data_IF_786565418283
#
_entry.id   IF_786565418283
#
_cell.length_a   1.000
_cell.length_b   1.000
_cell.length_c   1.000
_cell.angle_alpha   90.00
_cell.angle_beta   90.00
_cell.angle_gamma   90.00
#
_symmetry.space_group_name_H-M   'P 1'
#
loop_
_entity.id
_entity.type
_entity.pdbx_description
1 polymer ?
#
# COMPACT_ATOMS: atom_id res chain seq x y z
N UNK A 1 -34.08 -13.97 -15.91
CA UNK A 1 -35.11 -15.34 -16.23
C UNK A 1 -33.90 -16.71 -15.86
N UNK A 2 -33.34 -16.57 -17.04
CA UNK A 2 -32.17 -17.86 -16.96
C UNK A 2 -31.03 -17.93 -16.20
N UNK A 3 -30.53 -16.71 -15.67
CA UNK A 3 -29.47 -16.13 -14.87
C UNK A 3 -29.55 -16.52 -13.24
N UNK A 4 -30.77 -15.76 -13.20
CA UNK A 4 -31.95 -15.73 -12.04
C UNK A 4 -32.04 -17.19 -11.80
N UNK A 5 -32.83 -17.84 -12.45
CA UNK A 5 -32.70 -19.75 -12.19
C UNK A 5 -31.52 -20.17 -12.04
N UNK A 6 -30.75 -20.22 -12.71
CA UNK A 6 -29.15 -20.41 -12.46
C UNK A 6 -28.42 -20.29 -11.36
N UNK A 7 -28.94 -18.77 -10.70
CA UNK A 7 -28.55 -18.77 -8.86
C UNK A 7 -29.13 -19.22 -8.02
N UNK A 8 -30.74 -18.98 -8.19
CA UNK A 8 -31.24 -20.11 -7.40
C UNK A 8 -30.94 -21.72 -7.14
N UNK A 9 -31.19 -22.05 -8.21
CA UNK A 9 -29.85 -23.90 -8.60
C UNK A 9 -28.93 -23.82 -7.75
N UNK A 10 -27.75 -23.42 -7.95
CA UNK A 10 -26.86 -23.26 -7.64
C UNK A 10 -26.70 -22.66 -6.31
N UNK A 11 -27.40 -21.52 -6.17
CA UNK A 11 -27.39 -21.61 -4.33
C UNK A 11 -27.84 -22.67 -3.63
N UNK A 12 -28.77 -23.11 -4.09
CA UNK A 12 -29.45 -24.27 -3.46
C UNK A 12 -28.58 -25.43 -3.07
N UNK A 13 -28.13 -25.62 -4.67
CA UNK A 13 -26.68 -26.86 -4.40
C UNK A 13 -25.89 -26.70 -3.25
N UNK A 14 -25.43 -25.59 -3.62
CA UNK A 14 -24.36 -25.54 -2.44
C UNK A 14 -24.55 -25.12 -1.25
N UNK A 15 -25.85 -25.06 -0.55
CA UNK A 15 -26.09 -25.22 0.44
C UNK A 15 -26.19 -26.50 1.52
N UNK A 16 -26.09 -27.39 0.63
CA UNK A 16 -26.33 -28.94 1.13
C UNK A 16 -24.73 -29.11 1.85
N UNK A 17 -24.21 -28.25 2.08
CA UNK A 17 -22.88 -28.95 2.86
C UNK A 17 -22.22 -29.64 2.19
N UNK A 18 -20.77 -30.04 3.40
CA UNK A 18 -19.41 -30.80 2.55
C UNK A 18 -19.85 -32.33 3.23
N UNK A 19 -21.36 -32.87 3.82
CA UNK A 19 -21.51 -33.95 4.10
C UNK A 19 -21.63 -34.99 2.90
N UNK A 20 -22.17 -33.38 1.36
CA UNK A 20 -22.78 -34.41 0.27
C UNK A 20 -22.25 -34.12 -1.07
N UNK A 21 -20.84 -33.83 -0.85
CA UNK A 21 -20.07 -33.63 -1.99
C UNK A 21 -20.81 -34.31 -3.36
N UNK A 22 -20.62 -35.49 -2.93
CA UNK A 22 -20.84 -36.58 -4.14
C UNK A 22 -22.50 -36.32 -4.85
N UNK A 23 -23.10 -36.25 -3.62
CA UNK A 23 -24.24 -35.56 -4.59
C UNK A 23 -24.43 -34.38 -5.28
N UNK A 24 -24.17 -33.44 -4.66
CA UNK A 24 -23.51 -32.09 -5.28
C UNK A 24 -22.96 -31.71 -6.67
N UNK A 25 -21.88 -33.06 -6.97
CA UNK A 25 -20.97 -32.99 -7.99
C UNK A 25 -22.34 -33.46 -9.01
N UNK A 26 -22.85 -34.63 -9.15
CA UNK A 26 -23.81 -34.85 -9.72
C UNK A 26 -24.97 -34.03 -10.54
N UNK A 27 -25.39 -33.22 -9.72
CA UNK A 27 -26.68 -32.24 -9.93
C UNK A 27 -26.05 -31.29 -10.76
N UNK A 28 -24.46 -31.03 -9.42
CA UNK A 28 -23.99 -29.75 -10.59
C UNK A 28 -23.31 -30.08 -12.12
N UNK A 29 -23.20 -30.94 -12.24
CA UNK A 29 -23.51 -31.61 -14.01
C UNK A 29 -24.63 -31.58 -14.92
N UNK A 30 -25.93 -31.35 -14.08
CA UNK A 30 -27.13 -31.36 -14.31
C UNK A 30 -27.44 -30.18 -15.02
N UNK A 31 -26.89 -29.20 -13.72
CA UNK A 31 -26.99 -27.89 -14.30
C UNK A 31 -25.88 -27.18 -15.00
N UNK A 32 -25.05 -27.55 -15.30
CA UNK A 32 -23.64 -26.96 -16.25
C UNK A 32 -24.32 -27.55 -17.57
N UNK A 33 -24.94 -28.95 -17.84
CA UNK A 33 -25.43 -29.18 -18.89
C UNK A 33 -26.63 -28.43 -19.45
N UNK A 34 -27.60 -27.77 -18.37
CA UNK A 34 -28.56 -26.93 -18.58
C UNK A 34 -28.34 -25.31 -18.87
N UNK A 35 -27.90 -24.93 -18.28
CA UNK A 35 -26.98 -23.37 -18.22
C UNK A 35 -26.28 -23.13 -18.90
N UNK A 36 -24.97 -24.45 -19.77
CA UNK A 36 -24.16 -24.61 -20.11
C UNK A 36 -22.71 -23.76 -19.38
N UNK A 37 -21.88 -23.98 -20.04
CA UNK A 37 -20.15 -23.57 -18.85
C UNK A 37 -20.10 -22.34 -18.81
N UNK A 38 -20.11 -21.38 -19.68
CA UNK A 38 -20.12 -19.93 -20.22
C UNK A 38 -21.13 -19.37 -18.87
N UNK A 39 -22.22 -19.68 -18.74
CA UNK A 39 -23.28 -19.34 -17.54
C UNK A 39 -22.06 -19.56 -16.32
N UNK A 40 -21.55 -20.71 -16.38
CA UNK A 40 -21.44 -21.04 -14.54
C UNK A 40 -19.69 -19.68 -14.89
N UNK A 41 -19.14 -19.67 -15.55
CA UNK A 41 -18.11 -19.21 -15.79
C UNK A 41 -18.23 -17.72 -15.17
N UNK A 42 -19.13 -16.43 -15.87
CA UNK A 42 -19.88 -15.49 -15.03
C UNK A 42 -20.43 -15.68 -14.39
N UNK A 43 -20.68 -16.51 -13.55
CA UNK A 43 -21.74 -16.50 -12.29
C UNK A 43 -21.18 -15.84 -11.41
N UNK A 44 -21.89 -14.94 -10.58
CA UNK A 44 -21.47 -14.02 -9.56
C UNK A 44 -22.83 -14.40 -8.29
N UNK A 45 -22.10 -14.85 -7.37
CA UNK A 45 -23.33 -14.90 -5.88
C UNK A 45 -23.64 -13.31 -6.05
N UNK A 46 -24.61 -12.93 -6.00
CA UNK A 46 -25.33 -11.47 -6.01
C UNK A 46 -26.07 -11.52 -4.76
N UNK A 47 -25.96 -12.48 -3.70
CA UNK A 47 -26.50 -12.42 -2.52
C UNK A 47 -25.81 -12.01 -1.45
N UNK A 48 -24.58 -11.89 -1.74
CA UNK A 48 -23.77 -11.76 -0.58
C UNK A 48 -23.25 -10.27 -1.54
N UNK A 49 -22.31 -9.52 -0.33
CA UNK A 49 -21.95 -7.73 -0.95
C UNK A 49 -20.87 -8.49 -1.73
N UNK A 50 -19.81 -9.38 -1.27
CA UNK A 50 -18.68 -9.88 -2.26
C UNK A 50 -18.42 -10.58 -3.65
N UNK A 51 -20.23 -10.68 -3.97
CA UNK A 51 -20.23 -10.72 -5.30
C UNK A 51 -19.38 -12.20 -5.87
N UNK A 52 -19.12 -13.19 -4.53
CA UNK A 52 -18.36 -14.13 -4.91
C UNK A 52 -18.20 -14.66 -6.52
N UNK A 53 -17.33 -14.96 -6.91
CA UNK A 53 -17.71 -16.14 -7.78
C UNK A 53 -17.85 -17.58 -7.28
N UNK A 54 -18.06 -18.75 -8.53
CA UNK A 54 -18.21 -19.81 -8.06
C UNK A 54 -17.11 -20.74 -7.43
N UNK A 55 -15.91 -20.05 -7.66
CA UNK A 55 -14.52 -20.55 -7.14
C UNK A 55 -14.52 -20.54 -5.55
N UNK A 56 -14.57 -19.19 -5.40
CA UNK A 56 -15.08 -18.42 -4.00
C UNK A 56 -15.63 -18.89 -3.24
N UNK A 57 -17.08 -18.92 -3.54
CA UNK A 57 -17.96 -19.97 -2.67
C UNK A 57 -17.86 -21.18 -2.46
N UNK A 58 -17.27 -21.86 -3.40
CA UNK A 58 -16.44 -23.32 -2.96
C UNK A 58 -15.46 -22.92 -1.90
N UNK A 59 -14.51 -22.28 -2.04
CA UNK A 59 -13.88 -21.85 -0.80
C UNK A 59 -14.05 -21.79 0.05
N UNK A 60 -15.26 -20.67 0.38
CA UNK A 60 -15.94 -19.98 1.62
C UNK A 60 -16.51 -21.06 2.54
N UNK A 61 -17.19 -22.45 1.87
CA UNK A 61 -18.19 -23.39 1.96
C UNK A 61 -17.60 -24.49 2.17
N UNK A 62 -16.02 -24.62 1.85
CA UNK A 62 -15.21 -25.40 2.26
C UNK A 62 -15.88 -26.99 1.85
N UNK A 63 -15.82 -26.94 0.09
CA UNK A 63 -16.45 -27.80 -0.81
C UNK A 63 -15.06 -28.18 -2.04
N UNK A 64 -13.96 -29.18 -1.29
CA UNK A 64 -12.98 -29.29 -1.61
C UNK A 64 -12.86 -30.49 -3.44
N UNK A 65 -13.88 -31.41 -2.76
CA UNK A 65 -14.10 -31.96 -3.98
C UNK A 65 -14.95 -31.55 -5.34
N UNK A 66 -16.05 -30.87 -5.10
CA UNK A 66 -16.87 -30.28 -5.97
C UNK A 66 -15.35 -29.04 -6.71
N UNK A 67 -14.82 -28.22 -5.58
CA UNK A 67 -14.43 -27.55 -6.67
C UNK A 67 -12.76 -28.34 -7.29
N UNK A 68 -12.40 -28.93 -6.43
CA UNK A 68 -11.66 -30.44 -8.21
C UNK A 68 -12.33 -30.39 -8.92
N UNK A 69 -13.36 -31.33 -8.82
CA UNK A 69 -14.46 -31.68 -10.12
C UNK A 69 -14.76 -30.71 -10.89
N UNK A 70 -14.89 -29.37 -10.59
CA UNK A 70 -15.59 -27.96 -11.12
C UNK A 70 -14.44 -27.36 -11.91
N UNK A 71 -13.23 -27.41 -11.52
CA UNK A 71 -11.64 -26.88 -11.99
C UNK A 71 -11.56 -28.09 -12.94
N UNK A 72 -11.51 -29.27 -13.36
CA UNK A 72 -11.25 -29.83 -14.00
C UNK A 72 -11.41 -29.85 -15.27
N UNK A 73 -13.33 -30.21 -15.29
CA UNK A 73 -14.43 -30.36 -16.19
C UNK A 73 -14.41 -29.04 -17.03
N UNK A 74 -14.61 -27.64 -16.31
CA UNK A 74 -15.15 -27.00 -16.78
C UNK A 74 -14.69 -25.41 -17.45
N UNK A 75 -12.71 -25.60 -16.99
CA UNK A 75 -12.10 -24.54 -17.60
C UNK A 75 -12.48 -23.58 -16.71
N UNK A 76 -12.29 -23.53 -15.65
CA UNK A 76 -12.34 -22.05 -14.46
C UNK A 76 -11.57 -21.62 -14.48
N UNK A 77 -11.18 -20.15 -14.50
CA UNK A 77 -10.08 -19.49 -14.38
C UNK A 77 -9.47 -19.88 -12.89
N UNK A 78 -8.90 -20.45 -12.24
CA UNK A 78 -8.60 -21.19 -10.83
C UNK A 78 -7.90 -19.74 -10.10
N UNK A 79 -7.26 -18.38 -10.90
CA UNK A 79 -6.92 -17.19 -10.09
C UNK A 79 -7.41 -16.28 -10.02
N UNK A 80 -8.79 -16.26 -10.42
CA UNK A 80 -10.46 -15.45 -10.99
C UNK A 80 -10.01 -14.60 -9.69
N UNK A 81 -10.06 -13.15 -9.82
CA UNK A 81 -10.39 -12.51 -8.78
C UNK A 81 -11.45 -12.38 -8.38
N UNK A 82 -11.87 -12.10 -6.77
CA UNK A 82 -13.06 -11.55 -6.64
C UNK A 82 -13.33 -10.29 -7.12
N UNK A 83 -14.42 -9.41 -6.92
CA UNK A 83 -15.18 -8.42 -7.47
C UNK A 83 -14.94 -7.37 -6.81
N UNK A 84 -14.97 -7.45 -4.99
CA UNK A 84 -15.27 -6.68 -3.74
C UNK A 84 -13.55 -6.46 -3.52
N UNK A 85 -12.74 -7.20 -3.15
CA UNK A 85 -11.36 -7.37 -3.02
C UNK A 85 -10.25 -7.57 -3.01
N UNK A 86 -10.39 -8.18 -4.71
CA UNK A 86 -9.55 -8.64 -5.94
C UNK A 86 -8.62 -9.94 -5.09
N UNK A 87 -9.22 -10.69 -3.92
CA UNK A 87 -8.61 -11.74 -3.67
C UNK A 87 -8.78 -13.09 -4.46
N UNK A 88 -7.98 -13.73 -4.92
CA UNK A 88 -7.91 -15.17 -5.50
C UNK A 88 -8.96 -16.12 -4.63
N UNK A 89 -9.21 -17.69 -4.79
CA UNK A 89 -9.37 -18.18 -3.92
C UNK A 89 -8.45 -19.21 -2.98
N UNK A 90 -6.95 -19.15 -4.03
CA UNK A 90 -5.76 -19.73 -3.09
C UNK A 90 -5.93 -18.36 -1.98
N UNK A 91 -5.83 -17.10 -1.74
CA UNK A 91 -5.87 -16.19 -1.23
C UNK A 91 -6.89 -16.20 0.29
N UNK A 92 -8.33 -16.32 -0.58
CA UNK A 92 -9.09 -16.78 0.36
C UNK A 92 -8.93 -17.90 1.77
N UNK A 93 -9.03 -19.02 0.50
CA UNK A 93 -8.41 -20.26 1.50
C UNK A 93 -7.20 -20.03 2.67
N UNK A 94 -6.28 -18.73 2.40
CA UNK A 94 -4.96 -18.78 3.25
C UNK A 94 -5.61 -17.77 4.24
N UNK A 95 -6.71 -16.68 3.69
CA UNK A 95 -7.10 -16.05 4.68
C UNK A 95 -8.73 -16.79 5.89
N UNK A 96 -8.53 -17.85 5.20
CA UNK A 96 -9.25 -18.60 6.27
C UNK A 96 -9.02 -19.81 6.86
N UNK A 97 -7.78 -19.96 6.64
CA UNK A 97 -6.71 -20.92 7.52
C UNK A 97 -7.20 -22.12 7.03
N UNK A 98 -7.74 -22.17 5.78
CA UNK A 98 -7.98 -23.77 5.55
C UNK A 98 -7.03 -24.06 4.24
N UNK A 99 -6.03 -25.31 5.26
CA UNK A 99 -4.52 -25.82 4.42
C UNK A 99 -4.89 -26.67 3.51
N UNK A 100 -5.80 -27.76 3.24
CA UNK A 100 -6.46 -28.57 2.61
C UNK A 100 -6.88 -27.75 1.25
N UNK A 101 -7.92 -26.81 1.65
CA UNK A 101 -7.99 -25.85 0.14
C UNK A 101 -6.52 -25.09 -0.77
N UNK A 102 -6.01 -25.05 0.72
CA UNK A 102 -4.88 -24.01 0.08
C UNK A 102 -4.10 -25.13 -1.30
N UNK A 103 -3.84 -26.23 -0.38
CA UNK A 103 -2.97 -27.44 -0.94
C UNK A 103 -3.62 -27.91 -2.20
N UNK A 104 -4.67 -27.96 -2.70
CA UNK A 104 -5.99 -27.99 -3.47
C UNK A 104 -5.59 -27.30 -4.66
N UNK A 105 -5.60 -25.95 -4.40
CA UNK A 105 -5.84 -25.21 -5.36
C UNK A 105 -4.86 -25.18 -5.81
N UNK A 106 -3.30 -25.65 -4.97
CA UNK A 106 -1.66 -25.39 -5.50
C UNK A 106 -1.21 -26.23 -6.44
N UNK A 107 -1.77 -27.61 -6.00
CA UNK A 107 -1.90 -28.59 -6.92
C UNK A 107 -3.38 -28.65 -8.22
N UNK A 108 -3.98 -27.85 -8.02
CA UNK A 108 -4.76 -27.49 -9.82
C UNK A 108 -4.05 -26.78 -10.85
N UNK A 109 -3.24 -26.07 -10.37
CA UNK A 109 -1.97 -25.08 -11.08
C UNK A 109 -2.81 -23.48 -10.48
N UNK A 110 -3.29 -23.28 -9.44
CA UNK A 110 -3.37 -21.63 -8.75
C UNK A 110 -1.79 -21.14 -8.45
N UNK A 111 -1.59 -19.94 -9.37
CA UNK A 111 -0.28 -19.53 -8.88
C UNK A 111 -0.04 -18.84 -7.38
N UNK A 112 1.04 -19.30 -6.88
CA UNK A 112 1.56 -18.09 -5.70
C UNK A 112 1.84 -17.11 -6.50
N UNK A 113 1.07 -16.01 -6.75
CA UNK A 113 1.65 -15.09 -7.22
C UNK A 113 1.52 -13.72 -5.70
N UNK A 114 2.51 -13.79 -5.38
CA UNK A 114 3.04 -12.33 -4.76
C UNK A 114 2.70 -11.70 -5.43
N UNK A 115 1.33 -10.61 -4.91
CA UNK A 115 1.15 -9.61 -4.94
C UNK A 115 1.00 -8.08 -6.42
N UNK A 116 1.73 -9.63 -7.63
CA UNK A 116 1.46 -8.43 -9.14
C UNK A 116 0.29 -8.04 -9.73
N UNK A 117 0.08 -6.94 -9.55
CA UNK A 117 -0.70 -5.64 -10.38
C UNK A 117 -2.17 -6.23 -9.98
N UNK A 118 -2.93 -5.20 -8.87
CA UNK A 118 -4.16 -5.48 -8.45
C UNK A 118 -4.47 -4.50 -9.38
N UNK A 119 -3.93 -3.44 -9.82
CA UNK A 119 -4.02 -2.27 -10.60
C UNK A 119 -5.33 -2.29 -11.24
N UNK A 120 -5.04 -3.76 -12.44
CA UNK A 120 -5.68 -4.20 -13.60
C UNK A 120 -7.35 -4.25 -12.83
N UNK A 121 -7.47 -4.02 -11.89
CA UNK A 121 -8.88 -4.36 -11.61
C UNK A 121 -9.34 -3.30 -10.75
N UNK A 122 -8.52 -2.19 -9.91
CA UNK A 122 -8.99 -1.15 -9.30
C UNK A 122 -10.18 -0.02 -10.08
N UNK A 123 -10.63 0.37 -9.81
CA UNK A 123 -11.51 1.66 -10.08
C UNK A 123 -10.35 2.86 -10.59
N UNK A 124 -10.83 3.52 -11.82
CA UNK A 124 -10.17 4.67 -12.05
C UNK A 124 -9.12 5.26 -10.90
N UNK A 125 -10.26 5.82 -10.20
CA UNK A 125 -10.13 6.31 -9.24
C UNK A 125 -8.82 5.66 -8.08
N UNK A 126 -9.28 4.47 -7.64
CA UNK A 126 -8.17 4.02 -7.19
C UNK A 126 -6.55 3.91 -7.44
N UNK A 127 -6.77 3.18 -8.99
CA UNK A 127 -5.69 3.60 -9.60
C UNK A 127 -4.67 5.15 -9.79
N UNK A 128 -5.73 6.09 -9.59
CA UNK A 128 -5.00 7.16 -9.75
C UNK A 128 -4.22 7.14 -8.20
N UNK A 129 -5.51 6.70 -7.21
CA UNK A 129 -4.69 6.62 -5.52
C UNK A 129 -3.76 6.00 -5.16
N UNK A 130 -3.78 4.78 -6.11
CA UNK A 130 -2.49 3.77 -5.80
C UNK A 130 -1.23 4.14 -6.22
N UNK A 131 -0.89 5.39 -6.43
CA UNK A 131 0.35 6.50 -7.22
C UNK A 131 0.44 7.52 -6.24
N UNK A 132 0.06 7.04 -5.44
CA UNK A 132 -0.02 8.50 -4.05
C UNK A 132 0.82 8.12 -3.23
N UNK A 133 1.34 9.35 -2.38
CA UNK A 133 2.73 8.63 -1.74
C UNK A 133 3.05 9.46 -0.34
N UNK A 134 3.31 8.52 0.52
CA UNK A 134 2.96 9.29 1.86
C UNK A 134 4.04 9.80 2.37
N UNK A 135 3.50 10.85 3.07
CA UNK A 135 5.48 11.20 3.51
C UNK A 135 5.20 11.59 5.05
N UNK A 136 6.21 10.61 5.89
CA UNK A 136 5.78 10.99 7.31
C UNK A 136 7.45 11.04 8.19
N UNK A 137 7.48 11.96 8.99
CA UNK A 137 8.43 12.14 9.84
C UNK A 137 7.96 11.76 11.44
N UNK A 138 8.43 11.58 12.14
CA UNK A 138 8.46 11.14 13.84
C UNK A 138 9.31 11.67 14.63
N UNK A 139 9.20 12.18 15.23
CA UNK A 139 10.21 12.81 16.38
C UNK A 139 10.39 11.69 17.66
N UNK A 140 10.94 11.29 18.32
CA UNK A 140 11.12 10.06 19.31
C UNK A 140 11.99 10.51 20.52
N UNK A 141 11.59 9.44 21.50
CA UNK A 141 12.60 9.13 22.82
C UNK A 141 13.60 8.86 22.86
N UNK A 142 13.58 7.69 21.95
CA UNK A 142 14.81 7.20 21.36
C UNK A 142 15.06 6.71 20.29
N UNK A 143 16.36 5.81 19.46
CA UNK A 143 16.27 4.64 18.52
C UNK A 143 15.77 3.44 18.85
N UNK A 144 16.23 2.98 20.39
CA UNK A 144 16.35 1.47 20.99
C UNK A 144 14.52 1.19 20.83
N UNK A 145 14.42 2.29 22.28
CA UNK A 145 12.93 2.03 22.52
C UNK A 145 11.81 2.97 22.49
N UNK A 146 11.48 3.23 20.82
CA UNK A 146 10.97 4.34 20.39
C UNK A 146 9.52 4.75 20.95
N UNK A 147 9.55 6.34 21.87
CA UNK A 147 7.96 6.80 22.14
C UNK A 147 8.13 7.52 21.00
N UNK A 148 6.86 8.04 20.25
CA UNK A 148 6.83 9.13 19.17
C UNK A 148 6.26 10.55 20.05
N UNK A 149 7.21 11.33 19.97
CA UNK A 149 6.24 12.56 20.54
C UNK A 149 5.82 13.30 19.51
N UNK A 150 5.73 13.44 18.40
CA UNK A 150 5.83 13.99 17.52
C UNK A 150 5.29 13.66 16.26
N UNK A 151 4.42 13.44 15.19
CA UNK A 151 4.18 12.65 14.05
C UNK A 151 3.64 13.87 12.78
N UNK A 152 4.16 14.25 11.88
CA UNK A 152 3.62 14.77 11.02
C UNK A 152 3.29 13.61 9.55
N UNK A 153 2.21 14.20 9.07
CA UNK A 153 1.70 13.33 7.40
C UNK A 153 1.82 14.77 6.62
N UNK A 154 2.13 14.37 5.16
CA UNK A 154 1.79 14.87 3.77
C UNK A 154 1.29 14.12 3.04
N UNK A 155 0.48 13.30 2.37
CA UNK A 155 0.20 12.84 1.10
C UNK A 155 0.33 14.09 0.22
N UNK A 156 0.94 13.04 -0.97
CA UNK A 156 0.76 13.75 -2.35
C UNK A 156 0.24 12.84 -3.20
N UNK A 157 0.02 13.24 -4.50
CA UNK A 157 -0.15 12.51 -5.62
C UNK A 157 1.39 12.35 -6.13
N UNK A 158 1.70 11.31 -7.15
CA UNK A 158 2.96 11.15 -8.11
C UNK A 158 3.73 11.65 -8.50
N UNK A 159 3.03 13.14 -8.67
CA UNK A 159 3.54 14.23 -9.20
C UNK A 159 4.41 15.55 -7.99
N UNK A 160 3.62 14.55 -6.81
CA UNK A 160 4.42 15.78 -5.19
C UNK A 160 3.79 16.77 -5.34
N UNK A 161 2.55 16.68 -5.91
CA UNK A 161 1.69 17.99 -5.07
C UNK A 161 0.77 17.41 -4.23
N UNK A 162 0.08 18.02 -2.93
CA UNK A 162 0.10 17.49 -1.60
C UNK A 162 -1.68 17.84 -1.86
N UNK A 163 -1.79 16.71 -1.39
CA UNK A 163 -3.57 16.10 -1.28
C UNK A 163 -4.11 16.31 -0.11
N UNK A 164 -3.38 16.03 1.24
CA UNK A 164 -3.77 16.16 2.69
C UNK A 164 -2.29 16.20 3.48
N UNK A 165 -2.50 17.17 4.85
CA UNK A 165 -1.49 16.91 5.75
C UNK A 165 -2.44 16.92 7.24
N UNK A 166 -1.37 16.58 7.96
CA UNK A 166 -1.56 16.46 9.54
C UNK A 166 -0.60 16.34 10.35
N UNK A 167 -0.55 17.08 11.73
CA UNK A 167 0.30 17.19 12.09
C UNK A 167 -0.05 17.28 13.74
N UNK A 168 0.53 16.03 14.24
CA UNK A 168 0.29 15.99 16.09
C UNK A 168 1.21 16.23 16.60
N UNK A 169 1.22 16.08 17.74
CA UNK A 169 2.10 16.13 18.73
C UNK A 169 1.85 15.46 20.29
N UNK A 170 2.04 14.52 20.65
CA UNK A 170 1.62 12.95 21.61
C UNK A 170 1.77 13.94 23.30
N UNK A 171 1.05 13.27 24.15
CA UNK A 171 0.58 14.29 25.18
C UNK A 171 2.28 13.06 26.04
N UNK A 172 3.29 13.68 26.81
CA UNK A 172 3.81 13.24 27.87
C UNK A 172 4.08 13.80 29.43
N UNK A 173 4.34 12.98 30.48
CA UNK A 173 4.74 14.02 31.45
C UNK A 173 6.08 14.84 31.71
N UNK A 174 6.03 16.10 32.42
CA UNK A 174 7.36 16.52 32.29
C UNK A 174 8.52 15.65 32.69
N UNK A 175 8.49 14.57 34.12
CA UNK A 175 9.66 13.54 34.12
C UNK A 175 9.62 12.53 33.34
N UNK A 176 9.26 12.34 32.23
CA UNK A 176 9.73 11.58 31.12
C UNK A 176 10.23 12.58 29.98
N UNK A 177 10.22 13.47 29.91
CA UNK A 177 10.81 14.72 29.04
C UNK A 177 12.08 14.63 29.67
N UNK A 178 12.32 15.10 30.68
CA UNK A 178 13.75 15.44 32.03
C UNK A 178 14.34 14.42 31.79
N UNK A 179 13.79 13.06 31.71
CA UNK A 179 14.59 11.87 31.23
C UNK A 179 15.38 11.76 30.23
N UNK A 180 15.01 12.53 29.05
CA UNK A 180 15.34 12.21 27.81
C UNK A 180 16.95 12.89 27.20
N UNK A 181 17.82 12.61 27.09
CA UNK A 181 19.58 12.67 26.93
C UNK A 181 19.41 14.03 26.26
N UNK A 182 20.91 14.41 26.67
CA UNK A 182 21.52 15.66 26.31
C UNK A 182 20.93 16.12 24.74
N UNK A 183 20.79 15.72 23.99
CA UNK A 183 21.18 15.61 22.31
C UNK A 183 18.97 16.36 22.46
N UNK A 184 18.30 15.44 23.03
CA UNK A 184 17.33 15.84 23.07
C UNK A 184 16.49 17.17 23.69
N UNK A 185 17.77 17.59 24.85
CA UNK A 185 17.27 18.48 25.85
C UNK A 185 17.77 20.19 24.97
N UNK A 186 18.77 19.61 24.66
CA UNK A 186 19.44 20.56 23.38
C UNK A 186 18.62 20.75 22.21
N UNK A 187 17.97 19.75 21.55
CA UNK A 187 17.00 20.06 20.09
C UNK A 187 15.15 20.76 20.48
N UNK A 188 15.14 20.04 21.86
CA UNK A 188 13.33 20.06 21.94
C UNK A 188 13.07 21.14 22.96
N UNK A 189 14.09 21.18 24.27
CA UNK A 189 13.57 22.01 25.31
C UNK A 189 13.32 23.27 25.17
N UNK A 190 13.92 24.13 24.52
CA UNK A 190 13.50 25.78 24.64
C UNK A 190 14.07 26.41 23.33
N UNK A 191 13.44 27.25 22.55
CA UNK A 191 14.12 27.94 21.58
C UNK A 191 14.77 28.80 21.68
N UNK A 192 15.03 29.99 22.82
CA UNK A 192 15.60 30.53 23.51
C UNK A 192 16.69 30.59 23.59
N UNK A 193 16.91 29.14 23.95
CA UNK A 193 18.36 28.24 23.57
C UNK A 193 19.15 27.62 22.40
N UNK A 194 18.10 27.43 21.96
CA UNK A 194 18.45 26.87 19.94
C UNK A 194 18.24 25.57 20.12
N UNK A 195 16.72 25.14 21.01
CA UNK A 195 15.83 24.16 20.48
C UNK A 195 14.62 24.53 19.70
N UNK A 196 13.38 23.85 19.28
CA UNK A 196 12.40 24.20 18.54
C UNK A 196 11.17 24.27 19.85
N UNK A 197 10.88 23.94 20.81
CA UNK A 197 10.11 23.93 21.74
C UNK A 197 8.69 22.82 21.78
N UNK A 198 9.83 21.60 21.07
CA UNK A 198 8.83 20.50 21.05
C UNK A 198 8.31 20.29 22.30
N UNK A 199 9.09 20.27 23.65
CA UNK A 199 8.93 19.60 24.53
C UNK A 199 7.50 20.29 25.60
N UNK A 200 7.10 21.84 25.06
CA UNK A 200 6.32 22.71 25.47
C UNK A 200 4.78 22.29 24.61
N UNK A 201 5.16 22.01 23.34
CA UNK A 201 4.03 21.57 23.18
C UNK A 201 3.43 20.34 23.45
N UNK A 202 4.56 18.91 23.93
CA UNK A 202 4.24 17.25 24.27
C UNK A 202 3.81 17.75 25.56
N UNK A 203 3.73 18.76 26.59
CA UNK A 203 3.01 18.81 27.80
C UNK A 203 2.05 19.88 27.67
N UNK A 204 1.74 20.59 26.30
CA UNK A 204 0.60 21.42 26.27
C UNK A 204 -0.46 20.01 25.57
N UNK A 205 -0.02 19.42 24.43
CA UNK A 205 -1.09 18.36 24.45
C UNK A 205 -1.47 17.48 24.88
N UNK A 206 -2.26 17.30 24.77
CA UNK A 206 -3.98 16.05 25.06
C UNK A 206 -3.88 14.66 24.10
N UNK A 207 -3.17 14.33 23.28
CA UNK A 207 -3.78 13.85 22.07
C UNK A 207 -3.06 12.27 23.07
N UNK A 208 -3.66 11.14 22.91
CA UNK A 208 -3.02 10.07 22.61
C UNK A 208 -2.17 9.65 21.84
N UNK A 209 -0.94 8.60 21.58
CA UNK A 209 -0.69 7.93 20.65
C UNK A 209 -1.85 7.44 19.80
N UNK A 210 -2.56 6.57 20.69
CA UNK A 210 -4.15 5.90 19.95
C UNK A 210 -5.37 6.60 19.28
N UNK A 211 -5.13 7.88 19.60
CA UNK A 211 -6.33 9.09 18.87
C UNK A 211 -5.04 9.41 17.72
N UNK A 212 -3.68 9.68 17.96
CA UNK A 212 -3.15 10.00 16.46
C UNK A 212 -2.94 9.05 15.75
N UNK A 213 -3.01 7.89 15.91
CA UNK A 213 -3.16 6.23 15.47
C UNK A 213 -4.40 6.50 14.55
N UNK A 214 -5.36 6.57 14.83
CA UNK A 214 -6.88 6.76 13.75
C UNK A 214 -6.83 7.55 13.52
N UNK A 215 -6.53 9.21 14.21
CA UNK A 215 -6.90 10.22 13.19
C UNK A 215 -5.84 9.77 11.59
N UNK A 216 -4.71 9.76 11.80
CA UNK A 216 -3.74 9.51 11.02
C UNK A 216 -4.03 8.29 9.74
N UNK A 217 -4.78 7.26 10.46
CA UNK A 217 -5.28 6.15 9.54
C UNK A 217 -6.53 7.17 9.01
N UNK A 218 -7.42 7.12 9.70
CA UNK A 218 -8.51 8.17 8.55
C UNK A 218 -8.24 8.91 7.52
N UNK A 219 -7.08 9.90 7.65
CA UNK A 219 -6.68 9.75 6.29
C UNK A 219 -5.77 9.57 5.11
N UNK A 220 -4.86 8.51 6.32
CA UNK A 220 -4.60 7.08 5.01
C UNK A 220 -6.04 6.60 4.16
N UNK A 221 -7.19 6.31 4.27
CA UNK A 221 -8.11 5.79 4.16
C UNK A 221 -8.76 6.73 2.83
N UNK A 222 -9.03 7.90 3.12
CA UNK A 222 -9.44 8.94 2.38
C UNK A 222 -8.79 9.17 1.22
N UNK A 223 -7.40 8.77 0.81
CA UNK A 223 -6.41 9.36 -0.10
C UNK A 223 -5.45 8.22 -0.69
N UNK A 224 -5.29 6.83 -0.01
CA UNK A 224 -4.47 5.89 -0.49
C UNK A 224 -5.58 4.43 -0.08
N UNK A 225 -5.72 3.62 -1.14
CA UNK A 225 -5.98 1.87 -1.71
C UNK A 225 -5.13 1.59 -0.35
N UNK A 226 -5.54 0.58 0.57
CA UNK A 226 -4.82 -0.17 1.23
C UNK A 226 -4.00 -0.97 0.98
N UNK A 227 -2.84 -1.05 1.25
CA UNK A 227 -1.47 -1.98 1.22
C UNK A 227 -0.82 -1.30 -0.25
N UNK A 228 -0.98 0.12 -0.73
CA UNK A 228 -0.85 0.02 -2.06
C UNK A 228 0.36 0.83 -2.21
N UNK A 229 0.04 2.44 -1.30
CA UNK A 229 0.50 3.62 -1.33
C UNK A 229 2.01 3.18 -0.37
N UNK A 230 3.40 3.75 -0.95
CA UNK A 230 4.59 3.63 -0.15
C UNK A 230 4.94 5.19 0.69
N UNK A 231 5.63 4.39 1.90
CA UNK A 231 5.97 5.55 2.97
C UNK A 231 7.14 6.00 2.37
N UNK A 232 7.21 7.76 2.54
CA UNK A 232 8.14 8.32 1.85
C UNK A 232 8.98 9.06 3.09
N UNK A 233 10.55 9.97 3.01
CA UNK A 233 10.57 10.73 4.09
C UNK A 233 12.36 9.95 4.02
N UNK A 234 12.76 11.13 4.69
CA UNK A 234 14.14 10.80 4.78
C UNK A 234 14.48 9.64 6.43
N UNK A 235 15.54 8.75 5.59
CA UNK A 235 15.61 7.36 6.35
C UNK A 235 14.48 7.15 7.32
N UNK A 236 13.61 7.07 6.40
CA UNK A 236 12.34 6.75 6.55
C UNK A 236 12.23 5.04 7.03
N UNK A 237 12.77 4.41 6.92
CA UNK A 237 12.91 3.32 7.36
C UNK A 237 13.36 2.71 9.04
N UNK A 238 13.68 4.04 9.66
CA UNK A 238 13.34 4.10 11.34
C UNK A 238 12.19 4.27 11.43
N UNK A 239 11.73 5.30 10.78
CA UNK A 239 10.19 5.71 10.70
C UNK A 239 9.01 4.45 11.16
N UNK A 240 9.70 4.01 10.09
CA UNK A 240 8.57 2.62 9.63
C UNK A 240 8.77 1.53 10.58
N UNK A 241 10.00 1.58 11.29
CA UNK A 241 10.55 0.23 12.33
C UNK A 241 9.75 0.98 13.40
N UNK A 242 9.60 2.41 13.45
CA UNK A 242 8.70 2.68 15.07
C UNK A 242 7.38 2.59 14.66
N UNK A 243 6.71 3.02 13.44
CA UNK A 243 5.25 2.67 13.32
C UNK A 243 4.87 1.03 13.50
N UNK A 244 5.85 0.18 13.51
CA UNK A 244 5.23 -1.18 13.22
C UNK A 244 5.15 -1.57 14.40
N UNK A 245 5.80 -0.95 15.79
CA UNK A 245 6.06 -1.15 17.09
C UNK A 245 4.81 -0.29 17.82
N UNK A 246 5.06 0.93 17.59
CA UNK A 246 4.07 2.28 17.98
C UNK A 246 2.82 2.25 17.62
N UNK A 247 2.55 2.41 15.76
CA UNK A 247 1.09 2.67 15.32
C UNK A 247 1.08 1.33 14.21
N UNK A 248 0.74 0.08 14.87
CA UNK A 248 1.01 -1.04 13.69
C UNK A 248 -0.18 -0.85 12.59
N UNK A 249 -1.47 -0.63 12.81
CA UNK A 249 -2.29 -0.19 12.26
C UNK A 249 -2.47 0.97 11.05
N UNK A 250 -1.48 1.46 11.22
CA UNK A 250 -0.65 2.52 10.18
C UNK A 250 -0.17 1.87 9.65
N UNK A 251 0.78 1.30 9.95
CA UNK A 251 2.26 0.35 8.98
C UNK A 251 1.24 -0.47 8.86
N UNK A 252 0.36 -1.55 9.04
CA UNK A 252 -0.19 -2.24 8.14
C UNK A 252 -1.12 -1.79 7.31
N UNK A 253 -1.85 -0.67 7.01
CA UNK A 253 -2.19 -0.18 6.24
C UNK A 253 -1.45 0.32 4.75
N UNK A 254 0.22 0.81 5.52
CA UNK A 254 1.19 1.09 4.14
C UNK A 254 1.66 -0.14 3.45
N UNK A 255 1.93 -0.02 2.19
CA UNK A 255 2.98 -0.59 0.78
C UNK A 255 4.21 -1.12 1.93
N UNK A 256 4.76 -2.83 1.59
CA UNK A 256 5.89 -3.01 2.00
C UNK A 256 7.59 -2.05 1.56
N UNK A 257 6.73 -1.04 0.57
CA UNK A 257 8.56 -0.43 0.11
C UNK A 257 7.86 0.52 0.74
N UNK A 258 9.39 1.44 0.38
CA UNK A 258 9.13 3.16 0.98
C UNK A 258 10.22 3.59 0.04
N UNK A 259 10.20 4.99 -0.06
CA UNK A 259 10.67 5.89 -1.13
C UNK A 259 11.40 6.47 -0.14
N UNK A 260 13.19 6.62 0.77
CA UNK A 260 13.92 7.05 1.22
C UNK A 260 14.56 8.27 0.49
N UNK A 261 14.49 9.38 0.95
CA UNK A 261 15.27 10.22 -0.20
C UNK A 261 17.00 10.45 0.58
N UNK A 262 17.06 9.83 1.82
CA UNK A 262 18.82 9.61 2.26
C UNK A 262 19.54 8.54 0.85
N UNK A 263 18.42 7.69 0.72
CA UNK A 263 18.94 6.53 -0.14
C UNK A 263 19.46 7.58 -1.43
N UNK A 264 18.36 8.43 -1.58
CA UNK A 264 18.69 9.05 -3.48
C UNK A 264 20.02 10.30 -3.14
N UNK A 265 19.92 10.61 -1.66
CA UNK A 265 21.45 11.32 -1.13
C UNK A 265 22.29 10.68 -1.36
N UNK A 266 22.64 9.67 -0.84
CA UNK A 266 23.91 8.85 -0.71
C UNK A 266 24.01 8.27 -2.01
N UNK A 267 23.69 8.05 -3.03
CA UNK A 267 23.79 7.82 -4.75
C UNK A 267 24.24 8.89 -4.97
N UNK A 268 23.39 10.14 -4.83
CA UNK A 268 23.83 11.73 -5.33
C UNK A 268 25.19 12.01 -4.63
N UNK A 269 25.82 11.76 -3.22
CA UNK A 269 27.17 12.63 -3.02
C UNK A 269 28.12 11.48 -3.88
N UNK A 270 28.13 10.69 -4.22
CA UNK A 270 29.06 9.00 -4.79
C UNK A 270 29.15 9.44 -6.53
N UNK A 271 28.40 9.35 -7.14
CA UNK A 271 28.10 9.56 -8.64
C UNK A 271 27.68 11.29 -9.12
N UNK A 272 27.39 12.00 -8.74
CA UNK A 272 26.71 13.24 -9.22
C UNK A 272 26.95 14.39 -7.74
N UNK A 273 27.71 14.73 -7.22
CA UNK A 273 27.80 15.35 -6.44
C UNK A 273 27.16 16.76 -6.24
N UNK A 274 27.84 17.36 -7.18
CA UNK A 274 27.03 18.53 -8.37
C UNK A 274 26.08 19.01 -7.84
N UNK A 275 25.54 17.87 -8.00
CA UNK A 275 23.76 18.30 -8.15
C UNK A 275 23.30 18.22 -6.80
N UNK A 276 23.63 17.95 -5.98
CA UNK A 276 23.34 17.87 -4.48
C UNK A 276 23.79 19.16 -4.13
N UNK A 277 24.63 19.52 -4.24
CA UNK A 277 25.34 20.83 -3.78
C UNK A 277 24.53 21.80 -4.71
N UNK A 278 23.79 21.86 -5.41
CA UNK A 278 23.11 22.98 -6.52
C UNK A 278 21.14 22.83 -5.78
N UNK A 279 21.00 21.11 -5.67
CA UNK A 279 19.58 21.22 -4.96
C UNK A 279 19.76 22.38 -3.79
N UNK A 280 20.73 21.80 -2.75
CA UNK A 280 20.80 22.59 -1.63
C UNK A 280 20.68 23.84 -1.44
N UNK A 281 21.59 24.58 -2.34
CA UNK A 281 21.99 25.73 -2.82
C UNK A 281 20.69 26.53 -3.06
N UNK A 282 19.48 25.91 -4.13
CA UNK A 282 18.41 25.98 -4.51
C UNK A 282 17.49 26.81 -3.29
N UNK A 283 17.11 25.17 -2.38
CA UNK A 283 16.62 24.96 -1.30
C UNK A 283 16.97 26.39 -0.57
N UNK A 284 18.12 26.28 -0.30
CA UNK A 284 18.78 27.75 1.01
C UNK A 284 18.55 29.05 0.18
N UNK A 285 17.98 28.85 -1.25
CA UNK A 285 17.79 30.70 -1.57
C UNK A 285 16.23 31.05 -1.04
N UNK A 286 15.64 30.09 -0.78
CA UNK A 286 14.15 30.10 -0.96
C UNK A 286 13.47 29.88 0.61
N UNK A 287 14.85 29.59 2.03
CA UNK A 287 14.38 29.88 3.00
C UNK A 287 14.50 27.99 3.70
N UNK A 288 15.01 27.13 3.15
CA UNK A 288 15.13 25.89 2.65
C UNK A 288 16.16 25.27 3.48
N UNK A 289 16.84 25.95 4.17
CA UNK A 289 18.04 25.68 4.70
C UNK A 289 18.37 24.72 5.49
N UNK A 290 17.66 24.68 6.65
CA UNK A 290 17.99 23.23 7.39
C UNK A 290 16.88 22.44 7.98
N UNK A 291 16.79 21.30 8.28
CA UNK A 291 16.14 20.58 9.16
C UNK A 291 16.26 21.21 10.43
N UNK A 292 14.79 20.90 11.25
CA UNK A 292 14.87 22.06 12.32
C UNK A 292 14.58 21.07 13.79
N UNK A 293 13.86 19.31 13.18
CA UNK A 293 13.23 18.94 14.02
C UNK A 293 12.51 18.93 14.61
N UNK A 294 11.60 19.40 13.73
CA UNK A 294 10.24 19.30 13.94
C UNK A 294 9.41 18.81 12.42
N UNK A 295 8.35 17.56 12.64
CA UNK A 295 8.20 16.96 11.82
C UNK A 295 7.49 17.03 10.73
N UNK A 296 6.63 18.42 10.79
CA UNK A 296 6.22 18.69 9.78
C UNK A 296 7.39 19.19 8.76
N UNK A 297 8.37 20.19 9.52
CA UNK A 297 9.08 20.98 8.58
C UNK A 297 10.21 19.92 7.56
N UNK A 298 10.63 18.74 8.72
CA UNK A 298 11.67 18.08 7.76
C UNK A 298 10.52 17.25 6.59
N UNK A 299 9.52 17.15 6.73
CA UNK A 299 8.50 16.31 5.59
C UNK A 299 8.67 17.49 4.39
N UNK A 300 7.77 18.72 4.58
CA UNK A 300 8.18 19.38 3.74
C UNK A 300 9.58 19.72 3.09
N UNK A 301 10.42 19.84 3.44
CA UNK A 301 12.01 19.90 3.52
C UNK A 301 12.06 18.62 2.37
N UNK A 302 11.69 17.51 2.76
CA UNK A 302 12.16 16.07 2.20
C UNK A 302 11.29 16.65 0.59
N UNK A 303 10.39 16.67 0.71
CA UNK A 303 9.21 16.99 -0.49
C UNK A 303 10.19 17.91 -1.70
N UNK A 304 10.58 19.11 -0.84
CA UNK A 304 11.42 20.10 -1.44
C UNK A 304 12.20 19.92 -2.63
N UNK A 305 13.04 18.91 -1.80
CA UNK A 305 14.38 18.08 -2.36
C UNK A 305 14.03 17.48 -3.03
N UNK A 306 12.67 16.63 -3.36
CA UNK A 306 12.59 15.70 -3.97
C UNK A 306 12.16 15.88 -5.69
N UNK A 307 11.25 17.48 -5.15
CA UNK A 307 10.62 18.42 -6.22
C UNK A 307 12.11 18.85 -7.18
N UNK A 308 12.92 19.30 -6.30
CA UNK A 308 14.28 20.03 -7.28
C UNK A 308 15.12 18.54 -8.23
N UNK A 309 15.07 17.42 -7.33
CA UNK A 309 15.53 16.17 -7.66
C UNK A 309 14.82 15.51 -8.76
N UNK A 310 13.92 15.26 -9.02
CA UNK A 310 13.10 15.37 -10.03
C UNK A 310 12.89 16.14 -11.15
N UNK A 311 13.28 17.71 -10.95
CA UNK A 311 13.70 18.78 -12.00
C UNK A 311 14.44 18.49 -12.53
N UNK A 312 15.55 18.18 -11.45
CA UNK A 312 16.78 17.83 -12.03
C UNK A 312 16.78 16.50 -13.59
N UNK A 313 15.90 15.61 -12.83
CA UNK A 313 16.22 14.08 -13.51
C UNK A 313 15.11 14.70 -15.12
N UNK A 314 14.37 15.72 -14.82
CA UNK A 314 13.36 15.33 -15.83
C UNK A 314 13.51 16.75 -17.00
N UNK A 315 14.71 18.13 -16.71
CA UNK A 315 15.14 18.97 -17.41
C UNK A 315 16.35 18.63 -17.97
N UNK A 316 16.97 17.56 -17.56
CA UNK A 316 18.01 17.00 -18.03
C UNK A 316 18.24 16.63 -19.64
N UNK A 317 19.30 17.04 -20.38
CA UNK A 317 19.21 16.43 -22.04
C UNK A 317 19.25 15.13 -22.33
N UNK A 318 19.08 14.32 -21.25
CA UNK A 318 18.54 13.10 -21.42
C UNK A 318 17.79 12.27 -21.51
N UNK A 319 16.51 13.28 -21.39
CA UNK A 319 15.14 12.68 -21.75
C UNK A 319 14.97 12.58 -23.48
N UNK A 320 16.20 13.51 -24.51
CA UNK A 320 16.26 13.65 -25.81
C UNK A 320 16.98 12.79 -26.29
N UNK A 321 17.92 12.13 -25.33
CA UNK A 321 18.69 10.74 -25.88
C UNK A 321 17.71 9.59 -25.75
N UNK A 322 16.60 9.35 -24.78
CA UNK A 322 15.69 8.23 -24.55
C UNK A 322 14.71 8.64 -25.58
N UNK A 323 14.26 10.27 -26.28
CA UNK A 323 13.46 10.11 -27.07
C UNK A 323 14.03 10.34 -28.59
N UNK A 324 15.35 10.49 -28.70
CA UNK A 324 16.11 10.17 -30.27
C UNK A 324 16.58 8.86 -30.52
N UNK A 325 16.34 7.73 -29.74
CA UNK A 325 16.47 6.33 -29.88
C UNK A 325 15.18 5.87 -30.39
N UNK A 326 13.97 6.43 -29.67
CA UNK A 326 12.80 5.94 -30.49
C UNK A 326 12.36 6.38 -31.93
N UNK A 327 13.09 7.52 -32.00
CA UNK A 327 13.00 8.14 -33.61
C UNK A 327 13.60 7.16 -34.67
N UNK A 328 15.03 7.05 -34.14
CA UNK A 328 15.92 6.21 -34.51
C UNK A 328 15.64 4.44 -35.27
N UNK A 329 15.04 4.35 -34.20
CA UNK A 329 14.40 2.61 -34.62
C UNK A 329 13.03 2.80 -35.19
N UNK A 330 12.23 3.55 -35.47
CA UNK A 330 11.36 3.75 -36.66
C UNK A 330 11.64 4.57 -38.00
N UNK A 331 12.71 4.81 -38.37
CA UNK A 331 12.76 5.30 -39.82
C UNK A 331 13.78 4.20 -40.38
N UNK A 332 14.24 3.13 -39.94
CA UNK A 332 14.77 2.07 -40.60
C UNK A 332 14.71 0.39 -40.62
N UNK A 333 13.59 0.21 -40.99
CA UNK A 333 13.13 -0.70 -41.43
C UNK A 333 14.08 -1.97 -42.23
N UNK A 334 15.05 -1.29 -43.02
CA UNK A 334 16.38 -2.10 -44.10
C UNK A 334 17.59 -2.11 -43.87
N UNK A 335 17.77 -2.22 -42.10
CA UNK A 335 19.17 -2.69 -41.68
C UNK A 335 19.18 -4.11 -41.09
N UNK A 336 17.96 -4.72 -41.11
CA UNK A 336 18.17 -6.18 -40.23
C UNK A 336 17.50 -7.04 -41.81
N UNK A 337 18.75 -6.92 -42.99
CA UNK A 337 18.80 -8.14 -43.79
C UNK A 337 20.38 -8.63 -43.17
#
# INVERSE_FOLDING_TARGET
>A
MAMDQLNRELLKLLSLGNANQNSIIKRFDEVAKKFGTYSLVKWRDLSNNKKNSLLHELVDRKLPDVLHHVVRNYELDINIRRGSDGLTPLQLASLNKDQLMCNLLKQLGASEIETEDVSRWLSDEDKEKSMNIVWIDLEMTSIEEPEILECAVIITDKDLRELDRGSWVIHFDRSVLAGLGQWHQDTFANADKGGNDLFADVLKSKLTREQVEEELLDKLQRHCPAKMCPLAGSSIHIDKQVLKLQMPKVHDYLHYRIIDVSSFQAVMRRWAPWIEVRIKKNLAKHGQETVNHRAMDDIEWSISFMKEFRAFLTKSKYVDLFHGLNRKIKRNPSELR
#
